data_IF_502185824335
#
_entry.id   IF_502185824335
#
_cell.length_a   1.000
_cell.length_b   1.000
_cell.length_c   1.000
_cell.angle_alpha   90.00
_cell.angle_beta   90.00
_cell.angle_gamma   90.00
#
_symmetry.space_group_name_H-M   'P 1'
#
loop_
_entity.id
_entity.type
_entity.pdbx_description
1 polymer ?
#
# COMPACT_ATOMS: atom_id res chain seq x y z
N UNK A 1 38.48 -19.76 15.42
CA UNK A 1 37.98 -18.35 15.74
C UNK A 1 38.72 -18.06 15.30
N UNK A 2 38.48 -16.86 13.61
CA UNK A 2 39.04 -15.73 13.23
C UNK A 2 38.34 -14.49 14.19
N UNK A 3 38.89 -13.75 14.72
CA UNK A 3 38.80 -12.29 15.53
C UNK A 3 39.08 -11.44 14.55
N UNK A 4 38.13 -11.11 13.71
CA UNK A 4 37.94 -9.74 12.72
C UNK A 4 37.72 -8.30 13.35
N UNK A 5 39.08 -7.78 14.49
CA UNK A 5 39.04 -6.83 15.10
C UNK A 5 39.05 -5.43 14.12
N UNK A 6 39.74 -5.80 13.19
CA UNK A 6 40.73 -4.88 12.53
C UNK A 6 38.90 -4.49 11.26
N UNK A 7 38.19 -5.49 10.87
CA UNK A 7 37.39 -5.42 10.11
C UNK A 7 35.82 -4.75 10.06
N UNK A 8 35.70 -4.90 11.34
CA UNK A 8 34.66 -4.19 12.71
C UNK A 8 34.22 -2.69 11.94
N UNK A 9 35.32 -2.03 12.72
CA UNK A 9 34.97 0.01 11.90
C UNK A 9 34.66 -0.11 10.87
N UNK A 10 35.24 -0.44 9.53
CA UNK A 10 35.13 -0.55 8.25
C UNK A 10 33.29 -1.07 7.77
N UNK A 11 33.25 -2.38 8.46
CA UNK A 11 31.68 -2.62 8.22
C UNK A 11 31.16 -1.69 8.75
N UNK A 12 31.25 -1.51 10.27
CA UNK A 12 30.24 -0.44 10.72
C UNK A 12 30.06 0.87 10.01
N UNK A 13 30.85 1.37 9.65
CA UNK A 13 30.89 2.50 8.57
C UNK A 13 30.27 2.62 7.39
N UNK A 14 30.38 1.37 6.81
CA UNK A 14 29.63 0.92 5.35
C UNK A 14 28.12 0.61 5.46
N UNK A 15 27.47 -0.51 6.78
CA UNK A 15 26.46 0.04 7.06
C UNK A 15 25.66 0.94 7.29
N UNK A 16 26.42 1.79 7.69
CA UNK A 16 25.68 3.41 8.10
C UNK A 16 25.67 4.26 6.84
N UNK A 17 26.81 4.02 6.31
CA UNK A 17 26.05 4.49 4.52
C UNK A 17 26.09 3.88 3.53
N UNK A 18 25.18 2.92 3.80
CA UNK A 18 24.15 1.81 3.09
C UNK A 18 22.82 2.32 3.83
N UNK A 19 22.48 2.04 4.91
CA UNK A 19 21.32 3.18 5.83
C UNK A 19 20.93 4.14 5.54
N UNK A 20 22.56 5.19 5.33
CA UNK A 20 22.31 6.51 4.94
C UNK A 20 21.50 6.55 3.12
N UNK A 21 21.86 5.67 2.54
CA UNK A 21 20.96 5.77 1.35
C UNK A 21 19.61 6.04 1.06
N UNK A 22 18.64 5.86 2.69
CA UNK A 22 17.83 5.61 2.52
C UNK A 22 17.25 6.80 3.68
N UNK A 23 18.21 7.19 3.86
CA UNK A 23 18.04 8.81 5.10
C UNK A 23 18.24 9.99 4.43
N UNK A 24 17.30 10.06 3.27
CA UNK A 24 16.82 11.11 2.40
C UNK A 24 15.10 10.76 2.77
N UNK A 25 14.68 11.28 3.98
CA UNK A 25 13.53 10.78 4.02
C UNK A 25 12.05 11.67 3.01
N UNK A 26 12.58 12.63 1.89
CA UNK A 26 11.79 13.08 1.02
C UNK A 26 12.12 12.45 0.12
N UNK A 27 13.06 11.89 -0.25
CA UNK A 27 13.25 10.66 -1.35
C UNK A 27 12.59 9.31 -1.08
N UNK A 28 12.57 8.57 -0.25
CA UNK A 28 12.13 7.73 0.32
C UNK A 28 10.32 7.79 -0.04
N UNK A 29 10.05 9.11 0.68
CA UNK A 29 8.48 9.44 0.57
C UNK A 29 7.99 9.46 -0.90
N UNK A 30 8.74 10.13 -1.54
CA UNK A 30 8.47 10.43 -3.24
C UNK A 30 8.51 8.82 -3.83
N UNK A 31 9.20 8.19 -3.64
CA UNK A 31 9.17 6.33 -4.09
C UNK A 31 7.90 6.12 -3.41
N UNK A 32 7.42 5.90 -2.37
CA UNK A 32 5.91 5.40 -2.28
C UNK A 32 5.26 6.14 -2.61
N UNK A 33 5.10 7.43 -2.77
CA UNK A 33 4.09 8.07 -3.14
C UNK A 33 4.19 7.67 -4.66
N UNK A 34 4.82 7.98 -5.57
CA UNK A 34 5.04 8.20 -7.21
C UNK A 34 4.59 6.34 -7.55
N UNK A 35 4.38 5.41 -6.66
CA UNK A 35 4.30 4.28 -7.35
C UNK A 35 2.55 3.95 -6.49
N UNK A 36 1.97 4.14 -5.48
CA UNK A 36 1.13 4.01 -5.02
C UNK A 36 -0.05 4.94 -5.79
N UNK A 37 0.42 5.93 -5.95
CA UNK A 37 -0.57 7.19 -6.49
C UNK A 37 -1.30 7.01 -7.89
N UNK A 38 -0.21 6.08 -8.72
CA UNK A 38 -0.97 5.84 -9.94
C UNK A 38 -2.06 4.88 -9.76
N UNK A 39 -1.77 3.80 -8.89
CA UNK A 39 -2.13 2.67 -8.74
C UNK A 39 -4.11 2.65 -8.17
N UNK A 40 -4.04 4.34 -7.03
CA UNK A 40 -4.85 4.63 -6.08
C UNK A 40 -6.05 5.20 -6.71
N UNK A 41 -5.22 6.12 -8.39
CA UNK A 41 -6.04 6.67 -8.89
C UNK A 41 -6.64 5.85 -10.05
N UNK A 42 -6.38 4.88 -10.84
CA UNK A 42 -6.75 3.93 -11.13
C UNK A 42 -7.60 3.49 -10.48
N UNK A 43 -7.60 2.66 -9.47
CA UNK A 43 -8.63 2.16 -8.40
C UNK A 43 -9.81 2.98 -7.92
N UNK A 44 -9.76 3.99 -7.56
CA UNK A 44 -10.94 5.52 -7.71
C UNK A 44 -11.58 5.57 -8.94
N UNK A 45 -11.06 5.31 -9.84
CA UNK A 45 -11.62 5.68 -11.44
C UNK A 45 -12.32 4.13 -11.42
N UNK A 46 -11.94 3.21 -11.40
CA UNK A 46 -12.39 2.09 -11.28
C UNK A 46 -13.86 1.72 -10.72
N UNK A 47 -14.36 2.34 -9.24
CA UNK A 47 -14.65 2.25 -8.21
C UNK A 47 -16.08 3.51 -8.71
N UNK A 48 -15.70 4.71 -8.99
CA UNK A 48 -16.29 5.80 -10.24
C UNK A 48 -17.57 5.00 -10.78
N UNK A 49 -17.00 4.04 -11.91
CA UNK A 49 -17.20 3.32 -12.91
C UNK A 49 -18.48 2.28 -12.61
N UNK A 50 -18.07 1.66 -11.84
CA UNK A 50 -18.97 0.72 -10.85
C UNK A 50 -20.14 1.21 -10.51
N UNK A 51 -19.96 2.41 -9.42
CA UNK A 51 -21.15 2.93 -8.84
C UNK A 51 -21.68 3.65 -9.99
N UNK A 52 -21.72 4.40 -11.00
CA UNK A 52 -22.58 4.55 -11.90
C UNK A 52 -23.33 3.61 -12.66
N UNK A 53 -22.46 2.51 -12.72
CA UNK A 53 -23.43 1.37 -13.94
C UNK A 53 -24.64 0.59 -12.35
N UNK A 54 -23.94 0.60 -11.38
CA UNK A 54 -25.00 0.82 -10.31
C UNK A 54 -26.52 1.08 -10.42
N UNK A 55 -26.30 2.60 -10.26
CA UNK A 55 -27.50 3.61 -10.49
C UNK A 55 -27.90 3.53 -11.72
N UNK A 56 -26.95 3.12 -12.79
CA UNK A 56 -27.64 3.16 -14.25
C UNK A 56 -28.42 1.78 -14.25
N UNK A 57 -28.54 0.83 -13.51
CA UNK A 57 -29.17 -0.21 -13.40
C UNK A 57 -30.17 0.00 -12.61
N UNK A 58 -30.11 0.70 -11.34
CA UNK A 58 -31.27 0.83 -10.51
C UNK A 58 -32.14 1.95 -11.45
N UNK A 59 -31.79 2.50 -12.12
CA UNK A 59 -32.73 3.39 -12.38
C UNK A 59 -33.05 2.97 -13.54
N UNK A 60 -32.75 1.75 -14.40
CA UNK A 60 -33.82 0.36 -15.29
C UNK A 60 -34.38 0.10 -14.51
N UNK A 61 -34.21 -0.52 -13.35
CA UNK A 61 -35.65 -1.01 -12.58
C UNK A 61 -36.58 -0.35 -12.19
N UNK A 62 -36.51 0.92 -12.31
CA UNK A 62 -37.23 1.60 -11.45
C UNK A 62 -38.20 1.52 -12.85
N UNK A 63 -37.31 2.47 -14.15
CA UNK A 63 -38.04 2.05 -15.08
C UNK A 63 -39.10 0.78 -15.22
N UNK A 64 -38.57 -0.26 -14.98
CA UNK A 64 -39.61 -1.39 -15.48
C UNK A 64 -40.54 -1.41 -14.41
N UNK A 65 -40.23 -0.97 -13.24
CA UNK A 65 -41.55 -0.90 -12.23
C UNK A 65 -42.55 0.22 -12.60
N UNK A 66 -42.15 1.15 -13.02
CA UNK A 66 -42.94 2.40 -13.87
C UNK A 66 -43.82 1.49 -14.68
N UNK A 67 -43.33 0.83 -15.84
CA UNK A 67 -43.95 0.28 -16.84
C UNK A 67 -44.78 -0.95 -16.36
N UNK A 68 -44.83 -1.59 -15.22
CA UNK A 68 -45.36 -2.74 -14.60
C UNK A 68 -46.75 -2.16 -13.97
N UNK A 69 -46.06 -0.54 -13.22
CA UNK A 69 -47.81 0.18 -12.71
C UNK A 69 -48.64 0.46 -13.56
N UNK A 70 -48.39 0.64 -14.62
CA UNK A 70 -49.31 1.56 -16.15
C UNK A 70 -49.54 0.21 -16.86
N UNK A 71 -49.50 -0.98 -16.90
CA UNK A 71 -49.84 -2.72 -17.27
C UNK A 71 -49.06 -2.42 -18.70
N UNK A 72 -47.90 -1.66 -18.62
CA UNK A 72 -47.38 -1.92 -20.09
C UNK A 72 -46.16 -2.95 -20.31
N UNK A 73 -46.05 -3.26 -18.99
CA UNK A 73 -45.38 -4.82 -19.16
C UNK A 73 -46.58 -5.58 -17.78
N UNK A 74 -46.11 -6.77 -17.91
CA UNK A 74 -46.83 -7.85 -17.04
C UNK A 74 -45.77 -8.57 -16.02
N UNK A 75 -46.42 -9.05 -15.27
CA UNK A 75 -45.07 -9.44 -14.03
C UNK A 75 -44.16 -10.49 -14.62
N UNK A 76 -44.32 -11.28 -15.25
CA UNK A 76 -43.68 -12.30 -15.91
C UNK A 76 -42.53 -11.56 -17.07
N UNK A 77 -42.57 -10.82 -17.76
CA UNK A 77 -42.24 -9.82 -18.02
C UNK A 77 -41.06 -8.98 -17.56
N UNK A 78 -41.87 -8.21 -16.72
CA UNK A 78 -41.37 -7.77 -15.95
C UNK A 78 -39.91 -8.41 -14.67
N UNK A 79 -40.54 -9.71 -14.60
CA UNK A 79 -39.20 -10.74 -13.79
C UNK A 79 -37.84 -11.01 -14.79
N UNK A 80 -38.67 -11.37 -15.91
CA UNK A 80 -37.46 -11.56 -16.85
C UNK A 80 -36.65 -10.38 -17.35
N UNK A 81 -37.22 -9.17 -17.53
CA UNK A 81 -36.38 -8.02 -17.66
C UNK A 81 -35.22 -7.78 -16.70
N UNK A 82 -35.49 -7.97 -15.38
CA UNK A 82 -34.70 -7.41 -14.42
C UNK A 82 -33.59 -9.00 -14.02
N UNK A 83 -34.36 -9.95 -14.31
CA UNK A 83 -33.27 -11.44 -14.32
C UNK A 83 -31.61 -10.84 -14.45
N UNK A 84 -31.53 -10.42 -15.51
CA UNK A 84 -30.33 -9.96 -15.61
C UNK A 84 -29.28 -9.00 -15.39
N UNK A 85 -30.43 -7.86 -14.98
CA UNK A 85 -29.98 -7.14 -14.10
C UNK A 85 -29.30 -7.49 -12.61
N UNK A 86 -30.24 -8.01 -11.87
CA UNK A 86 -29.98 -9.20 -10.89
C UNK A 86 -28.96 -9.72 -10.78
N UNK A 87 -28.07 -10.15 -11.67
CA UNK A 87 -26.84 -11.14 -11.66
C UNK A 87 -25.88 -10.06 -11.76
N UNK A 88 -26.14 -9.15 -12.70
CA UNK A 88 -24.84 -7.97 -12.94
C UNK A 88 -24.83 -6.94 -11.57
N UNK A 89 -26.09 -6.80 -11.10
CA UNK A 89 -25.84 -5.90 -9.43
C UNK A 89 -25.43 -6.15 -8.29
N UNK A 90 -25.08 -8.10 -8.48
CA UNK A 90 -24.72 -8.49 -7.56
C UNK A 90 -23.22 -8.71 -7.68
N UNK A 91 -22.53 -9.16 -9.22
CA UNK A 91 -21.20 -8.77 -9.35
C UNK A 91 -20.94 -7.45 -8.73
N UNK A 92 -21.44 -6.21 -9.41
CA UNK A 92 -20.90 -4.77 -9.11
C UNK A 92 -21.11 -4.71 -7.80
N UNK A 93 -22.01 -5.29 -6.75
CA UNK A 93 -21.58 -4.72 -5.76
C UNK A 93 -20.51 -5.77 -4.64
N UNK A 94 -20.54 -6.44 -5.52
CA UNK A 94 -18.78 -7.54 -4.89
C UNK A 94 -17.57 -6.44 -5.14
N UNK A 95 -17.96 -6.25 -6.82
CA UNK A 95 -16.59 -5.41 -7.09
C UNK A 95 -16.50 -4.34 -6.25
N UNK A 96 -17.44 -3.51 -6.08
CA UNK A 96 -17.86 -1.84 -5.17
C UNK A 96 -17.05 -2.40 -4.23
N UNK A 97 -17.29 -3.34 -3.24
CA UNK A 97 -17.12 -3.64 -1.63
C UNK A 97 -15.28 -3.92 -1.86
N UNK A 98 -15.07 -4.91 -2.63
CA UNK A 98 -13.28 -5.36 -2.95
C UNK A 98 -12.42 -4.17 -3.16
N UNK A 99 -12.94 -3.02 -4.11
CA UNK A 99 -12.84 -1.68 -4.41
C UNK A 99 -12.54 -0.87 -3.14
N UNK A 100 -13.87 -0.66 -2.39
CA UNK A 100 -13.96 -0.08 -1.48
C UNK A 100 -12.88 -0.14 -0.21
N UNK A 101 -12.77 -1.30 0.29
CA UNK A 101 -11.93 -1.75 1.08
C UNK A 101 -10.33 -1.69 0.62
N UNK A 102 -10.25 -1.89 -0.47
CA UNK A 102 -8.16 -2.04 -1.29
C UNK A 102 -8.35 0.04 -0.75
N UNK A 103 -9.10 0.82 -1.07
CA UNK A 103 -8.88 2.11 -1.24
C UNK A 103 -8.87 3.07 0.55
N UNK A 104 -9.87 2.39 1.61
CA UNK A 104 -9.78 2.30 2.64
C UNK A 104 -8.12 1.77 2.95
N UNK A 105 -8.16 0.73 2.75
CA UNK A 105 -6.41 0.34 3.10
C UNK A 105 -5.19 1.25 2.75
N UNK A 106 -5.45 1.45 1.16
CA UNK A 106 -4.44 2.36 0.59
C UNK A 106 -4.32 3.51 1.38
N UNK A 107 -5.42 4.30 1.83
CA UNK A 107 -5.43 5.29 2.63
C UNK A 107 -4.70 5.73 4.07
N UNK A 108 -5.10 4.16 4.94
CA UNK A 108 -3.87 4.20 5.74
C UNK A 108 -2.21 3.97 5.39
N UNK A 109 -2.04 3.50 4.35
CA UNK A 109 -0.73 3.49 4.02
C UNK A 109 -0.18 4.68 3.30
N UNK A 110 -1.27 5.53 2.49
CA UNK A 110 -1.02 7.12 2.44
C UNK A 110 -0.11 7.61 3.77
N UNK A 111 -1.09 7.62 4.96
CA UNK A 111 -1.44 8.53 6.14
C UNK A 111 -0.28 8.11 6.73
N UNK A 112 0.25 6.71 6.63
CA UNK A 112 1.88 6.49 7.31
C UNK A 112 2.97 7.16 6.39
N UNK A 113 2.77 7.06 5.24
CA UNK A 113 3.66 7.25 4.13
C UNK A 113 3.92 8.75 4.55
N UNK A 114 2.94 9.73 5.03
CA UNK A 114 3.24 11.08 4.83
C UNK A 114 3.89 11.22 6.50
N UNK A 115 4.08 10.17 7.39
CA UNK A 115 4.65 10.49 8.86
C UNK A 115 5.85 9.69 8.87
N UNK A 116 6.54 9.21 7.88
CA UNK A 116 7.64 8.07 7.88
C UNK A 116 8.73 9.62 7.45
N UNK A 117 8.69 10.54 7.12
CA UNK A 117 9.78 11.37 6.77
C UNK A 117 10.33 12.27 8.51
N UNK A 118 9.27 12.12 9.37
CA UNK A 118 9.41 12.70 10.50
C UNK A 118 9.78 11.92 11.57
N UNK A 119 9.55 10.39 11.49
CA UNK A 119 9.55 9.58 11.83
C UNK A 119 11.45 8.70 11.45
N UNK A 120 11.76 8.97 10.29
CA UNK A 120 12.91 8.70 9.61
C UNK A 120 13.91 9.75 10.44
N UNK A 121 13.82 10.77 10.24
CA UNK A 121 14.43 12.49 11.23
C UNK A 121 14.72 11.89 12.42
N UNK A 122 13.31 11.55 13.15
CA UNK A 122 13.71 11.43 14.74
C UNK A 122 14.86 10.17 14.93
N UNK A 123 14.05 8.83 14.42
CA UNK A 123 15.20 8.08 14.72
C UNK A 123 16.68 7.72 13.89
N UNK A 124 17.07 8.55 13.23
CA UNK A 124 18.16 8.96 12.77
C UNK A 124 18.71 10.06 13.74
N UNK A 125 18.41 10.83 14.38
CA UNK A 125 18.64 11.75 15.17
C UNK A 125 19.03 11.48 16.54
N UNK A 126 18.42 10.04 17.21
CA UNK A 126 18.17 9.73 18.35
C UNK A 126 19.69 8.52 18.12
N UNK A 127 19.22 8.07 16.91
CA UNK A 127 20.10 7.14 16.77
C UNK A 127 21.91 7.37 16.91
N UNK A 128 22.21 8.36 16.16
CA UNK A 128 23.21 9.16 16.39
C UNK A 128 23.49 9.97 17.51
N UNK A 129 22.67 10.05 18.35
CA UNK A 129 22.44 10.59 19.37
C UNK A 129 23.48 9.90 20.80
N UNK A 130 23.03 8.50 20.23
CA UNK A 130 23.35 7.10 21.01
C UNK A 130 25.10 6.62 21.37
N UNK A 131 25.43 6.20 22.29
CA UNK A 131 26.59 5.57 22.18
C UNK A 131 26.65 4.19 21.03
N UNK A 132 27.94 4.19 20.67
CA UNK A 132 28.74 3.03 19.58
C UNK A 132 27.72 1.78 20.04
N UNK A 133 27.66 1.07 21.51
CA UNK A 133 27.66 -0.10 22.22
C UNK A 133 25.90 0.15 21.93
N UNK A 134 25.22 1.27 22.40
CA UNK A 134 23.61 0.72 22.12
C UNK A 134 23.28 1.40 20.73
N UNK A 135 23.86 1.53 19.74
CA UNK A 135 23.71 1.54 18.18
C UNK A 135 23.75 0.03 17.86
N UNK A 136 25.05 0.19 18.72
CA UNK A 136 25.25 -1.78 17.78
C UNK A 136 24.03 -3.01 18.42
N UNK A 137 23.73 -2.76 19.96
CA UNK A 137 22.59 -3.43 20.44
C UNK A 137 21.41 -2.76 19.33
N UNK A 138 21.14 -1.50 18.89
CA UNK A 138 19.47 -1.62 18.12
C UNK A 138 19.92 -2.34 16.85
N UNK A 139 20.96 -1.78 16.08
CA UNK A 139 21.00 -2.70 15.18
C UNK A 139 21.13 -4.41 15.27
N UNK A 140 21.76 -4.99 15.97
CA UNK A 140 21.30 -6.28 16.63
C UNK A 140 20.28 -7.06 16.12
N UNK A 141 19.53 -6.33 16.56
CA UNK A 141 17.88 -6.35 16.55
C UNK A 141 17.20 -6.33 15.45
N UNK A 142 17.64 -5.22 14.64
CA UNK A 142 16.78 -5.16 13.29
C UNK A 142 17.39 -6.67 12.14
N UNK A 143 19.13 -6.54 12.10
CA UNK A 143 20.40 -7.23 11.29
C UNK A 143 20.15 -8.66 11.73
N UNK A 144 20.33 -9.74 10.78
CA UNK A 144 20.49 -10.70 11.17
C UNK A 144 22.02 -10.38 10.72
N UNK A 145 22.57 -10.52 9.49
CA UNK A 145 23.50 -10.37 9.08
C UNK A 145 24.74 -9.48 8.59
N UNK A 146 25.79 -9.37 8.45
CA UNK A 146 26.06 -8.40 7.36
C UNK A 146 27.51 -8.97 6.73
N UNK A 147 27.13 -9.39 5.64
CA UNK A 147 28.19 -9.51 4.44
C UNK A 147 29.20 -8.70 3.75
N UNK A 148 30.27 -9.35 3.87
CA UNK A 148 31.48 -8.01 3.33
C UNK A 148 31.54 -9.20 2.30
N UNK A 149 31.41 -8.23 1.02
CA UNK A 149 32.41 -8.54 -0.62
C UNK A 149 33.23 -7.58 -0.98
N UNK A 150 34.41 -7.88 -0.88
CA UNK A 150 35.51 -7.55 -1.75
C UNK A 150 35.61 -6.00 -1.00
N UNK A 151 36.39 -5.14 -1.64
CA UNK A 151 36.84 -3.65 -0.76
C UNK A 151 35.31 -2.91 -0.77
N UNK A 152 33.95 -2.95 -1.46
CA UNK A 152 33.08 -1.63 -1.01
C UNK A 152 32.03 -2.27 -1.27
N UNK A 153 31.70 -3.65 -1.05
CA UNK A 153 30.29 -3.89 -1.39
C UNK A 153 29.69 -4.86 -0.07
N UNK A 154 29.05 -4.16 0.45
CA UNK A 154 28.10 -5.04 1.78
C UNK A 154 26.65 -5.29 1.32
N UNK A 155 26.35 -6.25 1.90
CA UNK A 155 24.72 -6.68 1.96
C UNK A 155 24.88 -7.27 3.37
N UNK A 156 23.23 -6.52 3.69
CA UNK A 156 22.50 -6.25 5.12
C UNK A 156 21.32 -7.84 4.29
N UNK A 157 21.39 -8.46 5.62
CA UNK A 157 20.23 -9.69 5.85
C UNK A 157 19.62 -9.00 6.97
N UNK A 158 18.06 -8.88 6.75
CA UNK A 158 17.13 -8.71 7.68
C UNK A 158 16.62 -9.40 8.60
N UNK A 159 16.54 -9.25 9.37
CA UNK A 159 15.39 -10.12 10.52
C UNK A 159 13.91 -10.22 10.37
N UNK A 160 13.35 -11.20 10.03
CA UNK A 160 11.63 -10.87 9.64
C UNK A 160 11.02 -11.28 11.13
#
# INVERSE_FOLDING_TARGET
SFYNSHSAPKLERAVLEYLGQFSDPELVQAHLAAAETQEIKSRESELEDVERALKDLEAQFTKHLDYLKRDILNEKEFVKANEACRSQVEGLQIRQDELDRWVEKQSGITSAAERLPGEIKTFLEDFQGMDVRRQKSHLQTLLKAAYVYGHDTIELEFRK
#
